data_IF_451296671410
#
_entry.id   IF_451296671410
#
_cell.length_a   1.000
_cell.length_b   1.000
_cell.length_c   1.000
_cell.angle_alpha   90.00
_cell.angle_beta   90.00
_cell.angle_gamma   90.00
#
_symmetry.space_group_name_H-M   'P 1'
#
loop_
_entity.id
_entity.type
_entity.pdbx_description
1 polymer ?
#
# COMPACT_ATOMS: atom_id res chain seq x y z
N UNK A 1 22.86 -13.27 0.94
CA UNK A 1 22.89 -11.42 0.84
C UNK A 1 22.15 -10.87 2.00
N UNK A 2 22.20 -10.15 2.61
CA UNK A 2 20.98 -9.39 3.97
C UNK A 2 21.33 -7.81 3.56
N UNK A 3 20.48 -6.97 3.33
CA UNK A 3 19.99 -5.99 2.64
C UNK A 3 20.07 -4.80 4.37
N UNK A 4 21.06 -4.23 4.10
CA UNK A 4 21.21 -2.82 5.51
C UNK A 4 20.30 -2.04 5.22
N UNK A 5 19.06 -2.00 5.81
CA UNK A 5 18.42 -1.35 5.89
C UNK A 5 17.87 -0.01 6.97
N UNK A 6 18.03 1.61 6.64
CA UNK A 6 17.87 2.02 8.07
C UNK A 6 16.74 3.30 7.56
N UNK A 7 17.03 3.70 8.86
CA UNK A 7 15.78 4.88 9.16
C UNK A 7 16.01 6.16 9.30
N UNK A 8 15.80 7.03 8.23
CA UNK A 8 16.42 8.46 7.81
C UNK A 8 15.20 9.38 8.43
N UNK A 9 15.29 10.72 8.14
CA UNK A 9 13.91 11.55 8.66
C UNK A 9 12.85 11.24 7.79
N UNK A 10 11.52 11.31 8.66
CA UNK A 10 10.48 10.68 7.78
C UNK A 10 9.45 11.81 8.73
N UNK A 11 8.71 12.65 7.63
CA UNK A 11 8.19 13.50 7.76
C UNK A 11 6.80 13.42 6.93
N UNK A 12 6.53 12.34 6.68
CA UNK A 12 5.49 11.94 5.59
C UNK A 12 4.58 11.02 6.20
N UNK A 13 3.23 10.88 5.94
CA UNK A 13 2.91 9.47 6.38
C UNK A 13 3.24 8.44 5.52
N UNK A 14 3.63 8.39 4.35
CA UNK A 14 3.87 7.85 3.24
C UNK A 14 5.44 8.00 2.65
N UNK A 15 6.74 7.65 3.36
CA UNK A 15 7.96 8.25 2.80
C UNK A 15 7.88 7.25 2.04
N UNK A 16 9.52 7.22 1.09
CA UNK A 16 10.18 6.42 0.02
C UNK A 16 11.13 5.84 0.64
N UNK A 17 11.14 4.06 0.08
CA UNK A 17 12.85 3.51 0.36
C UNK A 17 13.44 3.64 -0.81
N UNK A 18 14.77 4.30 -0.46
CA UNK A 18 15.97 4.57 -1.41
C UNK A 18 16.67 3.50 -1.61
N UNK A 19 17.41 3.80 -2.51
CA UNK A 19 18.59 2.15 -2.88
C UNK A 19 19.72 2.72 -3.17
N UNK A 20 20.82 2.83 -2.43
CA UNK A 20 22.32 3.12 -3.21
C UNK A 20 22.82 2.45 -4.39
N UNK A 21 22.99 2.80 -5.37
CA UNK A 21 23.02 2.01 -6.39
C UNK A 21 24.61 1.41 -6.76
N UNK A 22 25.58 2.42 -5.94
CA UNK A 22 26.80 2.21 -5.68
C UNK A 22 27.24 0.50 -4.68
N UNK A 23 25.60 -0.23 -4.14
CA UNK A 23 25.79 -1.18 -3.42
C UNK A 23 25.26 -2.14 -4.30
N UNK A 24 24.95 -2.13 -5.60
CA UNK A 24 24.40 -3.33 -6.43
C UNK A 24 25.54 -4.22 -6.49
N UNK A 25 25.50 -5.51 -6.28
CA UNK A 25 26.22 -6.55 -6.63
C UNK A 25 27.72 -6.78 -5.34
N UNK A 26 27.41 -5.96 -4.42
CA UNK A 26 28.17 -6.12 -3.17
C UNK A 26 26.92 -7.13 -2.22
N UNK A 27 27.64 -7.70 -1.59
CA UNK A 27 27.41 -8.94 -0.07
C UNK A 27 25.74 -8.66 0.35
N UNK A 28 26.39 -6.88 0.81
CA UNK A 28 24.91 -6.02 1.35
C UNK A 28 24.93 -5.07 0.41
N UNK A 29 23.59 -4.85 0.08
CA UNK A 29 23.03 -3.83 -0.67
C UNK A 29 22.01 -2.86 0.26
N UNK A 30 21.96 -1.55 0.13
CA UNK A 30 21.77 -0.47 0.94
C UNK A 30 20.78 0.33 0.58
N UNK A 31 19.75 0.51 1.89
CA UNK A 31 18.89 0.97 1.66
C UNK A 31 18.37 1.60 2.52
N UNK A 32 17.72 3.16 2.68
CA UNK A 32 17.19 4.13 3.61
C UNK A 32 15.59 4.58 3.24
N UNK A 33 14.88 4.27 4.50
CA UNK A 33 13.62 4.58 4.13
C UNK A 33 13.69 6.22 4.81
N UNK A 34 13.10 7.23 4.08
CA UNK A 34 13.26 8.88 4.27
C UNK A 34 12.05 9.44 3.15
N UNK A 35 11.53 10.21 4.21
CA UNK A 35 10.85 11.60 2.98
C UNK A 35 10.80 12.06 2.04
N UNK A 36 12.66 12.62 2.09
CA UNK A 36 12.98 13.22 0.61
C UNK A 36 14.24 12.37 0.67
N UNK A 37 15.08 13.09 -1.18
CA UNK A 37 15.91 12.07 -1.70
C UNK A 37 17.08 11.94 -0.96
N UNK A 38 17.57 11.35 -0.23
CA UNK A 38 19.24 11.52 -0.15
C UNK A 38 19.56 12.09 -0.59
N UNK A 39 21.14 12.98 -0.35
CA UNK A 39 22.13 13.51 -1.70
C UNK A 39 22.99 12.30 -2.21
N UNK A 40 23.26 12.81 -3.33
CA UNK A 40 23.72 11.77 -4.66
C UNK A 40 22.74 11.42 -5.41
N UNK A 41 23.59 9.67 -6.06
CA UNK A 41 22.56 9.26 -7.03
C UNK A 41 21.89 8.35 -6.33
N UNK A 42 21.18 8.53 -5.63
CA UNK A 42 19.94 7.28 -4.96
C UNK A 42 18.67 7.25 -5.90
N UNK A 43 18.25 6.02 -5.77
CA UNK A 43 17.49 5.45 -6.51
C UNK A 43 15.65 5.51 -5.89
N UNK A 44 14.96 5.50 -6.18
CA UNK A 44 13.96 5.08 -5.37
C UNK A 44 13.02 3.97 -6.12
N UNK A 45 12.63 3.22 -4.81
CA UNK A 45 12.38 1.85 -4.97
C UNK A 45 10.75 1.78 -5.55
N UNK A 46 10.51 2.95 -4.14
CA UNK A 46 8.88 3.04 -4.01
C UNK A 46 8.54 3.37 -3.07
N UNK A 47 7.12 3.57 -2.41
CA UNK A 47 6.61 3.51 -1.35
C UNK A 47 6.06 2.67 -0.60
N UNK A 48 5.57 3.01 0.76
CA UNK A 48 4.87 1.69 1.50
C UNK A 48 3.34 1.72 1.22
N UNK A 49 2.99 2.19 0.12
CA UNK A 49 1.02 2.03 -0.01
C UNK A 49 0.79 0.69 0.11
N UNK A 50 1.62 0.05 -1.04
CA UNK A 50 0.74 -1.60 -1.26
C UNK A 50 0.95 -2.28 0.33
N UNK A 51 1.82 -2.34 0.89
CA UNK A 51 2.03 -2.98 2.22
C UNK A 51 1.00 -2.58 3.48
N UNK A 52 1.20 -1.27 3.43
CA UNK A 52 0.08 -0.23 4.06
C UNK A 52 -1.19 -0.19 4.30
N UNK A 53 -1.75 -0.69 3.08
CA UNK A 53 -3.22 -0.90 2.62
C UNK A 53 -3.70 -1.75 2.91
N UNK A 54 -2.63 -3.04 2.41
CA UNK A 54 -3.16 -4.11 3.13
C UNK A 54 -2.71 -4.47 4.45
N UNK A 55 -1.98 -4.01 5.21
CA UNK A 55 -1.93 -3.66 6.90
C UNK A 55 -3.24 -3.07 7.11
N UNK A 56 -3.82 -1.99 7.05
CA UNK A 56 -5.03 -1.43 7.34
C UNK A 56 -6.48 -2.11 7.00
N UNK A 57 -6.33 -3.14 5.65
CA UNK A 57 -7.26 -3.78 5.39
C UNK A 57 -7.51 -4.84 6.35
N UNK A 58 -6.49 -5.17 7.30
CA UNK A 58 -6.58 -6.23 8.42
C UNK A 58 -6.72 -5.28 9.76
N UNK A 59 -7.06 -4.63 9.75
CA UNK A 59 -7.67 -3.37 11.09
C UNK A 59 -8.13 -1.87 10.22
N UNK A 60 -9.06 -2.27 9.84
CA UNK A 60 -10.02 -1.04 9.17
C UNK A 60 -10.35 -0.15 10.22
N UNK A 61 -10.96 -0.20 11.79
CA UNK A 61 -11.22 0.62 12.32
C UNK A 61 -9.90 1.69 13.20
N UNK A 62 -8.75 0.96 13.00
CA UNK A 62 -7.08 1.89 13.26
C UNK A 62 -6.73 2.39 12.38
N UNK A 63 -6.74 3.33 11.54
CA UNK A 63 -6.19 4.17 10.27
C UNK A 63 -4.85 4.84 10.87
N UNK A 64 -4.87 5.22 11.93
CA UNK A 64 -3.64 5.89 12.33
C UNK A 64 -2.24 5.06 12.77
N UNK A 65 -3.06 3.85 13.09
CA UNK A 65 -1.80 2.72 13.26
C UNK A 65 -0.97 2.63 11.59
N UNK A 66 -1.07 2.78 10.86
CA UNK A 66 -0.95 2.42 9.06
C UNK A 66 -0.07 3.63 8.63
N UNK A 67 0.09 5.01 9.50
CA UNK A 67 1.09 5.99 9.15
C UNK A 67 2.42 4.86 9.42
N UNK A 68 3.17 5.32 8.55
CA UNK A 68 4.68 4.52 8.84
C UNK A 68 5.66 5.38 9.97
N UNK A 69 5.24 6.54 10.70
CA UNK A 69 5.34 7.38 11.43
C UNK A 69 5.58 6.63 13.06
N UNK A 70 4.21 5.84 13.09
CA UNK A 70 3.67 5.13 14.00
C UNK A 70 4.55 3.78 14.53
N UNK A 71 5.04 3.07 13.34
CA UNK A 71 5.86 1.70 13.57
C UNK A 71 7.32 2.61 14.23
N UNK A 72 7.66 1.79 15.24
CA UNK A 72 9.20 1.67 15.61
C UNK A 72 9.91 1.50 14.62
N UNK A 73 11.50 1.24 14.73
CA UNK A 73 12.49 1.52 13.79
C UNK A 73 12.66 -0.25 13.16
N UNK A 74 12.39 -0.99 14.26
CA UNK A 74 12.08 -2.82 13.59
C UNK A 74 10.80 -2.62 12.59
N UNK A 75 10.12 -2.20 12.94
CA UNK A 75 8.33 -2.54 12.01
C UNK A 75 8.76 -1.67 11.01
N UNK A 76 9.50 -0.31 11.21
CA UNK A 76 9.58 0.03 9.40
C UNK A 76 10.52 -0.94 8.61
N UNK A 77 11.42 -1.01 9.22
CA UNK A 77 12.43 -2.02 8.47
C UNK A 77 11.93 -3.29 8.27
N UNK A 78 11.03 -3.84 9.01
CA UNK A 78 10.46 -5.38 8.62
C UNK A 78 9.33 -5.02 7.31
N UNK A 79 8.53 -3.77 7.30
CA UNK A 79 7.72 -3.25 6.03
C UNK A 79 8.75 -3.58 4.97
N UNK A 80 9.58 -2.36 4.75
CA UNK A 80 10.86 -2.05 3.82
C UNK A 80 11.20 -3.62 3.55
N UNK A 81 11.29 -4.53 3.80
CA UNK A 81 11.78 -5.51 3.60
C UNK A 81 10.83 -6.64 2.59
N UNK A 82 9.25 -5.78 2.99
CA UNK A 82 8.15 -6.46 2.41
C UNK A 82 7.94 -5.66 0.57
N UNK A 83 8.31 -4.38 1.16
CA UNK A 83 8.70 -3.51 0.02
C UNK A 83 8.89 -3.78 -1.66
N UNK A 84 10.79 -4.39 -0.96
CA UNK A 84 11.65 -4.88 -1.41
C UNK A 84 11.10 -6.00 -2.12
N UNK A 85 10.29 -6.85 -1.51
CA UNK A 85 9.91 -8.38 -2.09
C UNK A 85 9.22 -7.81 -3.03
N UNK A 86 8.01 -7.22 -3.19
CA UNK A 86 6.87 -6.81 -3.63
C UNK A 86 7.12 -5.82 -4.26
N UNK A 87 8.44 -4.85 -4.60
CA UNK A 87 8.59 -3.70 -5.35
C UNK A 87 8.44 -4.27 -6.78
N UNK A 88 8.79 -5.23 -7.26
CA UNK A 88 9.21 -5.68 -8.80
C UNK A 88 8.47 -5.42 -9.86
N UNK A 89 6.84 -5.63 -9.56
CA UNK A 89 6.24 -4.89 -10.26
C UNK A 89 4.63 -4.49 -9.79
N UNK A 90 3.32 -3.82 -10.68
CA UNK A 90 2.23 -4.27 -10.17
C UNK A 90 1.48 -5.59 -9.61
N UNK A 91 1.91 -6.76 -10.36
CA UNK A 91 1.77 -7.96 -10.24
C UNK A 91 2.70 -8.94 -9.10
N UNK A 92 3.52 -8.21 -8.84
CA UNK A 92 3.62 -8.73 -7.46
C UNK A 92 3.10 -8.27 -6.68
N UNK A 93 2.81 -6.56 -6.26
CA UNK A 93 2.35 -6.29 -5.60
C UNK A 93 0.84 -6.76 -5.64
N UNK A 94 0.01 -7.21 -6.25
CA UNK A 94 -1.16 -7.86 -6.42
C UNK A 94 -1.31 -9.46 -5.69
N UNK A 95 0.17 -9.96 -5.78
CA UNK A 95 -0.14 -11.46 -5.51
C UNK A 95 -0.05 -10.84 -3.69
N UNK A 96 0.81 -10.36 -3.20
CA UNK A 96 1.24 -9.98 -1.75
C UNK A 96 0.02 -9.54 -1.46
N UNK A 97 -1.04 -8.76 -1.94
CA UNK A 97 -1.72 -8.48 -1.53
C UNK A 97 -3.11 -9.47 -1.61
N UNK A 98 -3.04 -10.51 -2.12
CA UNK A 98 -4.06 -12.08 -2.68
C UNK A 98 -3.30 -12.42 -1.51
N UNK A 99 -2.08 -12.88 -1.24
CA UNK A 99 -1.43 -13.36 0.43
C UNK A 99 -2.17 -12.54 1.99
N UNK A 100 -1.68 -11.44 1.85
CA UNK A 100 -1.98 -10.25 2.87
C UNK A 100 -3.43 -10.54 3.34
N UNK A 101 -4.35 -10.05 2.37
CA UNK A 101 -6.05 -9.87 2.89
C UNK A 101 -6.52 -10.87 2.64
N UNK A 102 -6.54 -12.30 2.03
CA UNK A 102 -6.92 -13.62 1.89
C UNK A 102 -8.09 -13.40 0.92
N UNK A 103 -7.51 -12.25 -0.27
CA UNK A 103 -8.09 -12.31 -1.15
C UNK A 103 -8.02 -12.69 -2.36
N UNK A 104 -8.62 -12.83 -3.48
CA UNK A 104 -8.63 -12.57 -5.18
C UNK A 104 -8.60 -11.36 -6.23
N UNK A 105 -7.34 -11.89 -6.66
CA UNK A 105 -7.65 -10.62 -8.48
C UNK A 105 -8.62 -10.50 -8.98
N UNK A 106 -9.23 -9.22 -9.59
CA UNK A 106 -10.37 -9.44 -10.07
C UNK A 106 -9.85 -7.90 -10.81
N UNK A 107 -10.69 -8.05 -12.39
CA UNK A 107 -10.70 -7.23 -13.25
C UNK A 107 -11.36 -6.30 -13.19
N UNK A 108 -11.27 -4.52 -13.25
CA UNK A 108 -11.55 -3.39 -13.54
C UNK A 108 -13.04 -3.47 -12.94
N UNK A 109 -13.59 -3.74 -14.32
CA UNK A 109 -14.60 -4.13 -14.88
C UNK A 109 -15.54 -4.95 -14.17
N UNK A 110 -15.00 -6.16 -13.52
CA UNK A 110 -15.68 -7.16 -12.71
C UNK A 110 -16.10 -6.65 -11.12
N UNK A 111 -15.27 -5.64 -10.64
CA UNK A 111 -15.37 -5.44 -9.58
C UNK A 111 -15.91 -3.63 -9.63
N UNK A 112 -16.15 -3.24 -10.76
CA UNK A 112 -16.97 -1.88 -10.94
C UNK A 112 -18.71 -2.58 -11.15
N UNK A 113 -18.82 -3.79 -12.05
CA UNK A 113 -19.77 -3.83 -12.23
C UNK A 113 -20.61 -4.87 -10.81
N UNK A 114 -19.66 -5.24 -9.56
CA UNK A 114 -20.04 -5.99 -8.17
C UNK A 114 -20.07 -5.18 -7.31
N UNK A 115 -19.45 -4.04 -7.41
CA UNK A 115 -19.41 -3.35 -6.30
C UNK A 115 -20.50 -3.21 -5.30
N UNK A 116 -21.47 -3.15 -6.35
CA UNK A 116 -23.09 -2.29 -5.37
C UNK A 116 -23.50 -3.99 -4.30
N UNK A 117 -22.95 -4.81 -4.84
CA UNK A 117 -23.29 -6.26 -4.22
C UNK A 117 -22.57 -6.54 -3.36
N UNK A 118 -21.16 -6.27 -2.59
CA UNK A 118 -20.41 -6.57 -1.91
C UNK A 118 -21.11 -6.25 -0.49
N UNK A 119 -20.57 -6.95 0.40
CA UNK A 119 -21.23 -7.41 1.99
C UNK A 119 -20.34 -6.24 2.57
N UNK A 120 -21.20 -5.91 4.03
CA UNK A 120 -20.54 -5.18 4.84
C UNK A 120 -19.39 -6.15 5.26
N UNK A 121 -18.02 -5.69 5.43
CA UNK A 121 -16.88 -6.45 5.79
C UNK A 121 -15.79 -6.62 4.51
N UNK A 122 -16.26 -6.23 3.42
CA UNK A 122 -15.43 -6.42 2.11
C UNK A 122 -14.50 -5.68 2.29
N UNK A 123 -13.53 -6.77 1.94
CA UNK A 123 -11.78 -5.78 2.04
C UNK A 123 -11.67 -5.41 0.53
N UNK A 124 -11.33 -4.36 0.06
CA UNK A 124 -10.74 -4.38 -1.57
C UNK A 124 -9.34 -3.51 -1.71
N UNK A 125 -8.21 -4.57 -1.61
CA UNK A 125 -7.02 -3.55 -2.25
C UNK A 125 -7.26 -3.17 -3.85
N UNK A 126 -6.49 -2.08 -3.99
CA UNK A 126 -6.88 -1.08 -5.56
C UNK A 126 -5.41 -0.25 -5.62
N UNK A 127 -4.73 -0.58 -6.51
CA UNK A 127 -3.79 -0.05 -7.14
C UNK A 127 -3.21 0.08 -8.73
N UNK A 128 -2.33 1.07 -8.55
CA UNK A 128 -1.89 1.18 -10.32
C UNK A 128 -0.33 0.68 -9.83
N UNK A 129 0.13 1.33 -10.68
CA UNK A 129 1.93 1.31 -10.48
C UNK A 129 2.80 2.20 -10.08
N UNK A 130 2.20 3.29 -9.57
CA UNK A 130 2.50 4.12 -8.74
C UNK A 130 1.84 4.18 -7.45
N UNK A 131 0.54 4.17 -7.20
CA UNK A 131 0.29 4.24 -5.60
C UNK A 131 -0.90 3.28 -5.31
N UNK A 132 -1.80 2.64 -4.10
CA UNK A 132 -1.93 2.01 -3.89
C UNK A 132 -3.62 2.39 -2.44
N UNK A 133 -4.15 1.93 -2.29
CA UNK A 133 -5.00 2.33 -1.36
C UNK A 133 -5.99 1.10 -1.22
N UNK A 134 -6.67 1.25 0.08
CA UNK A 134 -7.34 0.37 0.95
C UNK A 134 -8.89 0.76 0.42
N UNK A 135 -9.53 -0.16 0.25
CA UNK A 135 -11.12 0.50 0.51
C UNK A 135 -12.23 -0.97 1.29
N UNK A 136 -12.79 -0.13 2.33
CA UNK A 136 -13.26 -1.53 3.68
C UNK A 136 -14.65 -1.03 3.45
N UNK A 137 -15.71 -1.98 2.51
CA UNK A 137 -17.09 -1.59 3.02
C UNK A 137 -17.50 -1.80 4.52
N UNK A 138 -18.07 -0.76 4.93
CA UNK A 138 -18.54 -0.51 6.63
C UNK A 138 -19.89 -0.43 6.97
N UNK A 139 -20.74 -0.40 5.27
CA UNK A 139 -22.39 -0.49 5.32
C UNK A 139 -23.20 -1.04 4.02
N UNK A 140 -24.11 -1.18 4.02
CA UNK A 140 -24.90 -1.01 2.68
C UNK A 140 -24.87 -0.05 1.65
N UNK A 141 -24.48 1.16 2.25
CA UNK A 141 -24.53 3.02 1.87
C UNK A 141 -22.99 3.28 1.58
N UNK A 142 -22.00 2.89 3.02
CA UNK A 142 -20.95 3.68 2.83
C UNK A 142 -19.31 2.97 3.00
N UNK A 143 -18.72 3.09 2.50
CA UNK A 143 -16.91 2.53 2.27
C UNK A 143 -15.70 3.49 3.20
N UNK A 144 -15.06 3.33 3.60
CA UNK A 144 -13.56 3.75 3.93
C UNK A 144 -12.67 3.66 3.32
N UNK A 145 -12.29 4.65 2.41
CA UNK A 145 -11.12 4.92 1.75
C UNK A 145 -9.76 5.27 1.96
N UNK A 146 -8.60 4.48 2.52
CA UNK A 146 -7.64 4.54 3.13
C UNK A 146 -6.88 4.82 2.00
N UNK A 147 -5.52 6.08 2.19
CA UNK A 147 -4.66 6.74 1.58
C UNK A 147 -3.01 6.55 2.86
N UNK A 148 -2.33 5.91 1.98
CA UNK A 148 -1.29 6.13 2.98
C UNK A 148 -0.47 6.96 2.55
N UNK A 149 -0.76 8.21 1.75
CA UNK A 149 0.16 9.42 1.50
C UNK A 149 -0.33 10.36 2.80
N UNK A 150 -1.97 9.94 3.33
CA UNK A 150 -2.38 10.61 3.50
C UNK A 150 -2.75 9.69 5.77
N UNK A 151 -2.05 9.24 5.38
CA UNK A 151 -2.02 8.37 6.49
C UNK A 151 -3.55 8.45 7.50
N UNK A 152 -4.35 8.04 6.77
CA UNK A 152 -5.73 8.00 7.11
C UNK A 152 -6.65 7.52 6.33
N UNK A 153 -7.82 6.98 6.86
CA UNK A 153 -9.06 6.86 6.09
C UNK A 153 -10.19 7.79 6.08
N UNK A 154 -10.85 8.12 4.93
CA UNK A 154 -12.05 9.05 4.52
C UNK A 154 -13.32 8.20 4.39
N UNK A 155 -13.81 8.15 4.81
CA UNK A 155 -15.67 7.64 4.67
C UNK A 155 -16.33 8.11 3.34
N UNK A 156 -17.04 7.62 2.57
CA UNK A 156 -17.37 7.75 1.08
C UNK A 156 -18.68 7.09 1.24
N UNK A 157 -19.53 7.26 0.24
CA UNK A 157 -20.61 6.92 0.17
C UNK A 157 -20.36 5.61 -1.05
N UNK A 158 -21.07 4.50 -1.01
CA UNK A 158 -20.20 3.54 -2.28
C UNK A 158 -20.59 4.08 -3.39
N UNK A 159 -21.49 4.25 -4.20
CA UNK A 159 -22.06 5.91 -4.91
C UNK A 159 -20.76 5.91 -5.63
N UNK A 160 -20.00 6.65 -4.79
CA UNK A 160 -18.68 6.65 -5.17
C UNK A 160 -17.57 6.31 -5.37
N UNK A 161 -17.80 4.95 -5.58
CA UNK A 161 -16.37 4.06 -6.29
C UNK A 161 -16.00 4.47 -7.79
N UNK A 162 -16.99 4.34 -8.22
CA UNK A 162 -16.58 4.78 -9.80
C UNK A 162 -15.45 5.82 -9.69
N UNK A 163 -15.94 7.21 -8.92
CA UNK A 163 -15.32 8.43 -8.62
C UNK A 163 -13.76 8.14 -8.31
N UNK A 164 -13.60 6.99 -7.60
CA UNK A 164 -12.71 6.78 -6.44
C UNK A 164 -11.61 6.29 -6.98
N UNK A 165 -12.14 4.96 -8.46
CA UNK A 165 -11.82 4.68 -9.04
C UNK A 165 -10.48 5.44 -10.04
N UNK A 166 -11.40 6.35 -10.73
CA UNK A 166 -11.07 7.28 -11.42
C UNK A 166 -9.85 8.33 -11.03
N UNK A 167 -10.19 9.05 -9.90
CA UNK A 167 -9.43 10.12 -9.12
C UNK A 167 -8.26 9.17 -9.15
N UNK A 168 -7.78 8.01 -8.29
CA UNK A 168 -6.40 7.19 -8.50
C UNK A 168 -5.90 6.77 -9.24
N UNK A 169 -6.64 6.45 -10.50
CA UNK A 169 -6.41 6.17 -11.96
C UNK A 169 -6.14 4.53 -11.44
N UNK A 170 -7.56 3.91 -10.68
CA UNK A 170 -7.04 2.51 -10.26
C UNK A 170 -7.06 1.44 -11.37
N UNK A 171 -6.30 0.17 -11.42
CA UNK A 171 -6.43 -0.46 -12.69
C UNK A 171 -5.97 -1.80 -12.41
N UNK A 172 -5.59 -2.28 -11.19
CA UNK A 172 -5.26 -3.58 -10.47
C UNK A 172 -6.09 -3.45 -8.94
N UNK A 173 -7.02 -5.08 -8.62
CA UNK A 173 -8.06 -5.05 -7.80
C UNK A 173 -7.41 -6.73 -7.19
N UNK A 174 -7.53 -6.65 -5.89
CA UNK A 174 -8.00 -7.69 -5.12
C UNK A 174 -8.78 -7.66 -4.13
N UNK A 175 -9.45 -8.56 -4.41
CA UNK A 175 -11.31 -8.55 -3.48
C UNK A 175 -11.15 -9.86 -2.18
N UNK A 176 -11.12 -9.44 -0.92
CA UNK A 176 -11.76 -10.56 -0.17
C UNK A 176 -13.04 -10.20 0.72
N UNK A 177 -14.12 -11.15 0.13
CA UNK A 177 -15.36 -11.50 0.50
C UNK A 177 -15.57 -11.52 1.82
N UNK A 178 -16.20 -10.62 2.51
CA UNK A 178 -16.87 -11.28 3.92
C UNK A 178 -18.00 -12.69 4.02
#
# INVERSE_FOLDING_TARGET
MANIITVGSITTPNPFLWLNPDTLGLPDVVYVIQSNAPKGDWVDVGQFCAVLSSAWLNDAKHPEKFDIRSFDDPGKIQLAQQVIDASNSLASQVKAAEQAIHGKSKSKDQVTKDFSTYKTGTKVWAGNDRHVIGIYIISATQMQVYDSNLGTATQKPRTAFAQVVADYQLNAFVVAIA
#
